data_IF_977732391286
#
_entry.id   IF_977732391286
#
_cell.length_a   1.000
_cell.length_b   1.000
_cell.length_c   1.000
_cell.angle_alpha   90.00
_cell.angle_beta   90.00
_cell.angle_gamma   90.00
#
_symmetry.space_group_name_H-M   'P 1'
#
loop_
_entity.id
_entity.type
_entity.pdbx_description
1 polymer ?
#
# COMPACT_ATOMS: atom_id res chain seq x y z
N UNK A 1 -20.60 -4.19 -4.41
CA UNK A 1 -21.23 -5.51 -3.94
C UNK A 1 -19.97 -6.48 -4.23
N UNK A 2 -20.87 -8.34 -3.72
CA UNK A 2 -19.56 -9.29 -3.95
C UNK A 2 -20.65 -9.69 -5.16
N UNK A 3 -19.76 -11.15 -5.74
CA UNK A 3 -20.03 -11.19 -7.13
C UNK A 3 -21.60 -11.67 -7.06
N UNK A 4 -22.16 -10.71 -8.21
CA UNK A 4 -23.77 -11.21 -7.95
C UNK A 4 -24.02 -13.05 -8.12
N UNK A 5 -25.11 -13.64 -7.80
CA UNK A 5 -25.18 -14.68 -7.67
C UNK A 5 -25.70 -14.88 -9.30
N UNK A 6 -25.36 -16.52 -9.67
CA UNK A 6 -26.54 -16.98 -10.56
C UNK A 6 -27.25 -17.78 -9.99
N UNK A 7 -28.64 -17.75 -10.63
CA UNK A 7 -30.11 -18.34 -10.17
C UNK A 7 -30.69 -17.55 -8.94
N UNK A 8 -31.62 -18.23 -8.50
CA UNK A 8 -32.89 -17.59 -7.62
C UNK A 8 -32.02 -16.50 -6.54
N UNK A 9 -32.62 -15.71 -6.05
CA UNK A 9 -31.91 -14.69 -4.99
C UNK A 9 -32.55 -15.26 -3.55
N UNK A 10 -32.05 -14.80 -2.49
CA UNK A 10 -32.18 -15.24 -1.17
C UNK A 10 -33.52 -14.10 -1.18
N UNK A 11 -34.19 -15.26 -0.31
CA UNK A 11 -35.83 -14.15 0.40
C UNK A 11 -36.65 -13.42 -0.83
N UNK A 12 -36.47 -14.48 -1.81
CA UNK A 12 -37.25 -14.32 -3.34
C UNK A 12 -36.94 -12.56 -4.10
N UNK A 13 -36.24 -11.96 -3.86
CA UNK A 13 -35.93 -10.84 -4.67
C UNK A 13 -34.38 -10.50 -3.97
N UNK A 14 -34.41 -9.31 -5.47
CA UNK A 14 -32.59 -8.56 -4.52
C UNK A 14 -32.82 -7.86 -3.30
N UNK A 15 -33.63 -7.21 -3.82
CA UNK A 15 -33.83 -5.71 -2.51
C UNK A 15 -33.34 -6.63 -0.95
N UNK A 16 -35.00 -7.97 -1.25
CA UNK A 16 -35.15 -8.74 0.34
C UNK A 16 -33.55 -9.21 0.70
N UNK A 17 -32.77 -10.38 -0.61
CA UNK A 17 -31.46 -10.29 -0.22
C UNK A 17 -30.63 -9.41 0.43
N UNK A 18 -30.50 -8.18 -0.26
CA UNK A 18 -29.81 -7.10 0.62
C UNK A 18 -29.85 -6.98 1.77
N UNK A 19 -31.16 -6.94 2.51
CA UNK A 19 -31.63 -6.91 3.86
C UNK A 19 -31.16 -7.83 4.82
N UNK A 20 -31.35 -8.88 4.37
CA UNK A 20 -31.25 -10.48 4.77
C UNK A 20 -29.53 -10.27 5.09
N UNK A 21 -28.70 -9.91 3.93
CA UNK A 21 -27.10 -10.20 4.49
C UNK A 21 -26.40 -8.86 5.76
N UNK A 22 -27.09 -8.01 5.32
CA UNK A 22 -26.87 -6.88 6.20
C UNK A 22 -27.41 -6.88 7.61
N UNK A 23 -28.67 -8.11 7.77
CA UNK A 23 -29.27 -8.10 9.04
C UNK A 23 -27.98 -9.81 9.57
N UNK A 24 -27.89 -10.05 8.80
CA UNK A 24 -26.63 -11.38 8.87
C UNK A 24 -25.19 -10.67 9.58
N UNK A 25 -25.11 -9.79 8.69
CA UNK A 25 -23.39 -8.99 8.89
C UNK A 25 -23.57 -8.55 9.96
N UNK A 26 -24.77 -7.52 10.48
CA UNK A 26 -25.25 -7.10 11.96
C UNK A 26 -24.54 -8.10 12.97
N UNK A 27 -25.50 -9.10 12.80
CA UNK A 27 -25.30 -9.43 14.23
C UNK A 27 -24.25 -10.83 14.32
N UNK A 28 -23.63 -10.99 13.03
CA UNK A 28 -22.14 -11.86 13.04
C UNK A 28 -20.98 -10.79 13.72
N UNK A 29 -21.21 -9.95 13.29
CA UNK A 29 -20.42 -8.75 14.26
C UNK A 29 -20.46 -8.21 15.47
N UNK A 30 -21.60 -8.38 16.01
CA UNK A 30 -22.63 -8.40 17.17
C UNK A 30 -22.37 -9.95 18.02
N UNK A 31 -22.30 -10.98 17.62
CA UNK A 31 -22.00 -11.80 18.73
C UNK A 31 -21.10 -12.67 17.95
N UNK A 32 -20.49 -12.21 17.64
CA UNK A 32 -19.26 -13.38 16.76
C UNK A 32 -19.39 -14.56 16.16
N UNK A 33 -20.13 -14.77 16.35
CA UNK A 33 -20.89 -16.64 16.02
C UNK A 33 -22.55 -16.47 15.74
N UNK A 34 -22.77 -16.73 14.42
CA UNK A 34 -24.05 -17.23 14.28
C UNK A 34 -23.95 -18.17 13.77
N UNK A 35 -25.49 -18.83 14.04
CA UNK A 35 -26.04 -19.93 12.94
C UNK A 35 -27.37 -20.00 12.09
N UNK A 36 -27.36 -20.40 10.78
CA UNK A 36 -27.70 -20.08 9.88
C UNK A 36 -27.87 -21.15 8.61
N UNK A 37 -28.54 -20.87 7.57
CA UNK A 37 -28.47 -22.03 6.49
C UNK A 37 -27.01 -21.96 6.03
N UNK A 38 -26.49 -23.10 5.45
CA UNK A 38 -25.47 -22.89 4.55
C UNK A 38 -25.48 -22.20 3.46
N UNK A 39 -26.59 -22.11 2.92
CA UNK A 39 -26.56 -21.11 1.55
C UNK A 39 -26.49 -19.73 2.37
N UNK A 40 -27.23 -19.19 3.02
CA UNK A 40 -26.83 -17.87 3.57
C UNK A 40 -25.33 -18.12 4.11
N UNK A 41 -25.04 -18.65 5.47
CA UNK A 41 -23.92 -18.91 5.69
C UNK A 41 -22.65 -18.49 4.15
N UNK A 42 -22.48 -19.06 3.61
CA UNK A 42 -21.87 -18.45 1.84
C UNK A 42 -21.99 -17.48 1.17
N UNK A 43 -23.11 -17.15 1.06
CA UNK A 43 -23.73 -16.09 0.29
C UNK A 43 -23.48 -14.31 1.62
N UNK A 44 -22.94 -14.71 2.98
CA UNK A 44 -22.72 -13.80 3.68
C UNK A 44 -21.46 -13.54 3.98
N UNK A 45 -20.30 -14.56 3.65
CA UNK A 45 -18.67 -14.78 3.88
C UNK A 45 -18.10 -13.46 2.70
N UNK A 46 -18.58 -13.28 1.53
CA UNK A 46 -17.67 -12.15 0.83
C UNK A 46 -18.31 -10.82 1.61
N UNK A 47 -19.39 -10.16 1.88
CA UNK A 47 -19.74 -9.57 2.53
C UNK A 47 -19.19 -8.76 3.63
N UNK A 48 -19.25 -10.01 4.72
CA UNK A 48 -18.83 -10.02 6.27
C UNK A 48 -16.94 -9.51 5.35
N UNK A 49 -16.17 -10.21 4.94
CA UNK A 49 -14.64 -10.37 4.66
C UNK A 49 -14.84 -8.58 4.13
N UNK A 50 -15.11 -8.53 3.07
CA UNK A 50 -15.33 -6.88 2.41
C UNK A 50 -15.45 -5.62 3.44
N UNK A 51 -16.35 -5.94 4.29
CA UNK A 51 -16.69 -4.79 5.64
C UNK A 51 -15.59 -5.01 6.67
N UNK A 52 -14.63 -6.20 7.20
CA UNK A 52 -13.61 -6.68 7.67
C UNK A 52 -12.75 -5.77 7.07
N UNK A 53 -12.22 -5.73 5.72
CA UNK A 53 -11.18 -5.32 5.12
C UNK A 53 -11.19 -3.80 4.88
N UNK A 54 -12.48 -3.20 5.19
CA UNK A 54 -13.09 -1.38 5.06
C UNK A 54 -12.69 -1.25 6.54
N UNK A 55 -12.91 -2.08 7.65
CA UNK A 55 -12.83 -1.68 8.98
C UNK A 55 -11.13 -1.82 9.55
N UNK A 56 -10.36 -2.99 8.70
CA UNK A 56 -8.94 -2.45 9.09
C UNK A 56 -8.54 -1.54 8.26
N UNK A 57 -8.89 -0.46 7.39
CA UNK A 57 -8.21 0.39 6.53
C UNK A 57 -8.40 1.66 7.68
N UNK A 58 -9.23 1.69 8.59
CA UNK A 58 -9.66 2.58 9.48
C UNK A 58 -10.11 4.15 9.06
N UNK A 59 -10.10 4.66 7.85
CA UNK A 59 -10.60 5.75 7.62
C UNK A 59 -11.68 6.20 7.19
N UNK A 60 -12.02 7.44 7.27
CA UNK A 60 -14.04 8.13 7.39
C UNK A 60 -14.58 7.97 5.77
N UNK A 61 -14.06 7.40 5.01
CA UNK A 61 -14.57 6.96 3.44
C UNK A 61 -15.14 5.39 4.32
N UNK A 62 -14.36 4.26 4.67
CA UNK A 62 -14.76 3.24 5.01
C UNK A 62 -15.86 3.52 6.01
N UNK A 63 -15.86 4.18 7.04
CA UNK A 63 -17.02 4.31 7.89
C UNK A 63 -18.06 4.36 7.27
N UNK A 64 -18.42 5.40 6.49
CA UNK A 64 -19.10 5.69 5.70
C UNK A 64 -19.85 4.98 4.81
N UNK A 65 -18.95 3.84 4.34
CA UNK A 65 -19.19 2.77 3.90
C UNK A 65 -19.87 1.62 3.79
N UNK A 66 -19.34 1.27 5.20
CA UNK A 66 -19.91 0.08 6.10
C UNK A 66 -21.23 0.75 6.46
N UNK A 67 -21.34 2.18 7.02
CA UNK A 67 -23.01 2.39 7.39
C UNK A 67 -23.51 2.29 6.61
N UNK A 68 -24.06 1.95 4.73
CA UNK A 68 -24.73 2.14 4.30
C UNK A 68 -25.21 0.52 4.16
N UNK A 69 -24.21 -0.41 4.58
CA UNK A 69 -25.07 -1.42 4.79
C UNK A 69 -25.42 -1.91 6.22
N UNK A 70 -24.81 -2.00 7.32
CA UNK A 70 -24.59 -2.09 9.10
C UNK A 70 -25.30 -0.50 9.52
N UNK A 71 -26.25 -0.51 9.87
CA UNK A 71 -26.75 0.61 10.17
C UNK A 71 -26.98 1.19 11.92
N UNK A 72 -26.28 -0.29 12.43
CA UNK A 72 -26.59 0.20 13.96
C UNK A 72 -24.96 1.14 14.18
N UNK A 73 -25.06 1.92 14.82
CA UNK A 73 -23.82 2.65 14.84
C UNK A 73 -22.59 2.14 16.40
N UNK A 74 -23.54 1.07 17.17
CA UNK A 74 -22.77 0.37 18.00
C UNK A 74 -21.98 -0.98 17.81
N UNK A 75 -22.51 -1.30 16.54
CA UNK A 75 -21.72 -2.74 16.20
C UNK A 75 -20.92 -2.00 15.26
N UNK A 76 -20.72 -0.73 14.19
CA UNK A 76 -19.91 -0.31 13.61
C UNK A 76 -18.98 0.03 13.91
N UNK A 77 -18.65 1.01 15.67
CA UNK A 77 -18.10 1.12 16.21
C UNK A 77 -17.14 -0.06 16.96
N UNK A 78 -17.35 -0.86 16.98
CA UNK A 78 -17.37 -2.53 17.64
C UNK A 78 -16.20 -2.94 16.59
N UNK A 79 -16.57 -2.70 15.07
CA UNK A 79 -15.86 -3.53 14.13
C UNK A 79 -14.67 -2.93 14.06
N UNK A 80 -14.73 -1.64 14.26
CA UNK A 80 -13.37 -0.90 13.92
C UNK A 80 -12.56 -0.62 15.23
N UNK A 81 -13.11 -0.56 16.21
CA UNK A 81 -12.43 -0.82 17.97
C UNK A 81 -11.71 -1.67 18.08
N UNK A 82 -12.73 -3.20 18.04
CA UNK A 82 -12.14 -4.20 18.11
C UNK A 82 -11.74 -5.52 17.56
N UNK A 83 -12.87 -5.45 16.24
CA UNK A 83 -12.42 -6.69 15.46
C UNK A 83 -11.73 -5.93 14.75
N UNK A 84 -11.23 -4.93 14.45
CA UNK A 84 -10.40 -5.25 13.37
C UNK A 84 -8.68 -5.12 13.44
N UNK A 85 -8.59 -4.46 14.58
CA UNK A 85 -7.25 -4.64 15.22
C UNK A 85 -6.65 -6.20 15.49
N UNK A 86 -8.03 -7.40 15.78
CA UNK A 86 -7.61 -8.25 15.99
C UNK A 86 -7.38 -9.01 15.26
N UNK A 87 -7.83 -8.75 13.57
CA UNK A 87 -7.59 -9.41 12.32
C UNK A 87 -6.53 -8.00 11.90
N UNK A 88 -5.56 -7.36 12.35
CA UNK A 88 -4.95 -6.48 11.34
C UNK A 88 -3.75 -7.20 10.53
N UNK A 89 -3.37 -8.28 11.66
CA UNK A 89 -1.99 -9.21 10.48
C UNK A 89 -2.41 -10.11 9.49
N UNK A 90 -3.75 -10.94 9.66
CA UNK A 90 -4.58 -11.45 9.09
C UNK A 90 -4.68 -11.08 7.36
N UNK A 91 -4.31 -11.34 6.22
CA UNK A 91 -4.52 -10.93 4.94
C UNK A 91 -5.47 -11.86 4.61
N UNK A 92 -6.75 -12.07 4.88
CA UNK A 92 -8.09 -12.17 4.50
C UNK A 92 -8.37 -13.48 5.14
N UNK A 93 -9.76 -14.29 4.95
CA UNK A 93 -10.43 -15.68 5.64
C UNK A 93 -10.42 -14.77 6.95
N UNK A 94 -11.23 -13.94 6.92
CA UNK A 94 -11.63 -13.66 8.75
C UNK A 94 -12.79 -14.40 9.22
N UNK A 95 -13.43 -14.85 8.17
CA UNK A 95 -14.50 -15.70 8.91
C UNK A 95 -14.55 -17.14 8.24
N UNK A 96 -15.12 -18.43 9.37
CA UNK A 96 -15.22 -19.82 9.09
C UNK A 96 -16.31 -20.31 9.20
N UNK A 97 -16.66 -21.30 8.33
CA UNK A 97 -18.07 -21.77 8.55
C UNK A 97 -18.03 -23.20 9.11
N UNK A 98 -18.76 -23.69 9.77
CA UNK A 98 -18.31 -25.65 10.12
C UNK A 98 -19.52 -25.42 9.72
N UNK A 99 -20.20 -26.57 9.56
CA UNK A 99 -21.54 -27.43 9.03
C UNK A 99 -21.90 -28.21 10.23
N UNK A 100 -22.98 -28.12 10.34
CA UNK A 100 -23.93 -28.65 11.50
C UNK A 100 -24.78 -29.68 10.75
N UNK A 101 -25.67 -30.21 12.40
CA UNK A 101 -26.90 -31.38 11.32
C UNK A 101 -27.79 -30.78 10.58
N UNK A 102 -28.16 -31.03 10.06
CA UNK A 102 -29.82 -30.61 9.00
C UNK A 102 -30.98 -29.94 10.01
N UNK A 103 -31.30 -29.19 10.05
CA UNK A 103 -32.65 -28.81 10.73
C UNK A 103 -33.72 -29.62 10.68
N UNK A 104 -34.01 -30.38 11.73
CA UNK A 104 -35.08 -30.65 12.15
C UNK A 104 -36.52 -29.96 11.35
N UNK A 105 -37.44 -30.68 10.38
CA UNK A 105 -38.61 -30.47 10.19
C UNK A 105 -38.47 -29.94 8.42
N UNK A 106 -37.27 -29.22 7.78
CA UNK A 106 -37.43 -29.03 6.41
C UNK A 106 -35.60 -29.32 5.78
N UNK A 107 -35.31 -29.96 7.02
CA UNK A 107 -33.95 -31.01 6.68
C UNK A 107 -33.07 -30.09 5.80
N UNK A 108 -33.34 -28.28 6.14
CA UNK A 108 -32.41 -27.54 5.20
C UNK A 108 -30.63 -28.19 6.17
N UNK A 109 -29.80 -27.76 5.13
CA UNK A 109 -28.54 -27.86 5.46
C UNK A 109 -28.13 -26.61 6.33
N UNK A 110 -27.29 -26.51 7.38
CA UNK A 110 -26.94 -25.89 8.69
C UNK A 110 -25.68 -25.67 8.71
N UNK A 111 -25.40 -24.40 9.05
CA UNK A 111 -23.87 -24.33 9.18
C UNK A 111 -23.76 -22.58 9.56
N UNK A 112 -22.84 -22.82 10.78
CA UNK A 112 -22.26 -22.09 12.21
C UNK A 112 -20.94 -21.32 11.17
N UNK A 113 -21.49 -19.91 11.31
CA UNK A 113 -20.22 -19.05 10.91
C UNK A 113 -19.76 -17.88 11.73
N UNK A 114 -18.44 -17.91 11.95
CA UNK A 114 -17.78 -17.35 13.20
C UNK A 114 -17.06 -16.31 12.34
N UNK A 115 -16.50 -15.39 12.97
CA UNK A 115 -15.26 -14.34 13.03
C UNK A 115 -13.91 -15.55 14.16
N UNK A 116 -12.29 -15.81 12.91
CA UNK A 116 -12.04 -15.89 13.30
C UNK A 116 -10.56 -14.73 13.98
N UNK A 117 -10.99 -14.55 15.23
CA UNK A 117 -10.12 -14.03 16.17
C UNK A 117 -8.97 -14.39 16.65
N UNK A 118 -8.53 -16.07 16.35
CA UNK A 118 -7.48 -16.81 17.02
C UNK A 118 -6.39 -16.07 15.80
N UNK A 119 -5.00 -15.85 16.92
CA UNK A 119 -4.37 -15.44 15.94
C UNK A 119 -3.45 -15.70 14.90
N UNK A 120 -2.98 -15.61 14.06
CA UNK A 120 -2.36 -15.82 12.85
C UNK A 120 -0.86 -16.48 13.17
N UNK A 121 -0.37 -17.89 13.12
CA UNK A 121 0.96 -18.24 13.80
C UNK A 121 1.58 -18.01 12.35
N UNK A 122 2.02 -16.69 12.18
CA UNK A 122 2.61 -16.14 11.23
C UNK A 122 4.17 -16.58 11.03
N UNK A 123 4.80 -17.52 11.98
CA UNK A 123 6.06 -18.29 12.23
C UNK A 123 6.59 -19.08 10.55
N UNK A 124 5.22 -20.30 10.41
CA UNK A 124 5.44 -21.15 9.60
C UNK A 124 5.64 -20.53 8.40
N UNK A 125 4.87 -19.77 7.96
CA UNK A 125 4.59 -18.95 6.21
C UNK A 125 5.86 -18.14 5.97
N UNK A 126 6.13 -17.12 7.02
CA UNK A 126 7.24 -16.35 6.79
C UNK A 126 8.46 -17.00 6.37
N UNK A 127 9.25 -17.66 7.80
CA UNK A 127 10.02 -18.88 7.07
C UNK A 127 10.01 -19.48 6.05
N UNK A 128 9.14 -20.05 5.20
CA UNK A 128 9.02 -20.62 4.00
C UNK A 128 9.08 -19.62 2.59
N UNK A 129 8.83 -18.28 2.95
CA UNK A 129 8.76 -17.16 2.22
C UNK A 129 10.01 -16.84 1.82
N UNK A 130 10.44 -16.89 3.38
CA UNK A 130 11.95 -16.28 3.37
C UNK A 130 13.11 -17.34 2.73
N UNK A 131 12.79 -18.91 2.93
CA UNK A 131 13.84 -19.43 2.62
C UNK A 131 13.51 -19.53 1.26
N UNK A 132 12.51 -19.57 0.14
CA UNK A 132 12.39 -19.52 -0.90
C UNK A 132 12.51 -18.58 -1.89
N UNK A 133 12.89 -17.15 -1.05
CA UNK A 133 13.36 -15.85 -1.64
C UNK A 133 14.66 -16.18 -1.53
N UNK A 134 14.93 -16.74 -0.49
CA UNK A 134 16.55 -17.59 -0.23
C UNK A 134 17.02 -18.11 -1.20
N UNK A 135 16.83 -19.55 -1.35
CA UNK A 135 16.91 -19.94 -2.82
C UNK A 135 16.71 -19.55 -4.55
N UNK A 136 15.67 -18.43 -4.99
CA UNK A 136 15.68 -17.80 -6.12
C UNK A 136 16.89 -16.63 -6.13
N UNK A 137 17.16 -16.01 -5.24
CA UNK A 137 18.46 -15.18 -5.08
C UNK A 137 19.92 -16.06 -5.24
N UNK A 138 19.61 -17.51 -4.87
CA UNK A 138 21.09 -18.53 -4.87
C UNK A 138 21.52 -18.79 -6.38
N UNK A 139 19.81 -19.36 -6.60
CA UNK A 139 20.06 -19.88 -7.86
C UNK A 139 20.10 -18.95 -8.84
N UNK A 140 19.41 -17.53 -8.80
CA UNK A 140 20.18 -16.60 -9.64
C UNK A 140 21.75 -15.89 -9.93
N UNK A 141 22.35 -16.35 -8.57
CA UNK A 141 23.58 -15.72 -8.14
C UNK A 141 24.10 -17.03 -9.05
N UNK A 142 24.25 -17.97 -8.96
CA UNK A 142 24.65 -19.33 -9.27
C UNK A 142 24.63 -19.13 -10.84
N UNK A 143 23.58 -18.71 -11.58
CA UNK A 143 23.61 -18.96 -12.76
C UNK A 143 24.42 -17.55 -13.59
N UNK A 144 24.51 -16.49 -12.69
CA UNK A 144 25.55 -15.31 -13.22
C UNK A 144 27.01 -15.33 -12.96
N UNK A 145 27.04 -16.49 -11.85
CA UNK A 145 28.43 -16.85 -11.89
C UNK A 145 28.90 -18.15 -13.20
N UNK A 146 28.19 -18.56 -13.43
CA UNK A 146 28.06 -19.60 -14.63
C UNK A 146 28.45 -19.16 -16.19
N UNK A 147 28.02 -17.89 -16.10
CA UNK A 147 28.07 -17.10 -17.57
C UNK A 147 29.46 -16.43 -17.67
N UNK A 148 29.92 -16.09 -16.40
CA UNK A 148 31.59 -15.37 -16.15
C UNK A 148 32.76 -16.11 -16.45
N UNK A 149 33.31 -16.23 -17.31
CA UNK A 149 34.62 -17.20 -17.82
C UNK A 149 35.07 -18.31 -17.38
N UNK A 150 36.71 -19.06 -17.89
CA UNK A 150 36.82 -18.12 -18.90
C UNK A 150 37.64 -18.64 -20.50
N UNK A 151 38.18 -17.84 -21.44
CA UNK A 151 38.77 -17.90 -22.65
C UNK A 151 40.10 -17.26 -22.78
N UNK A 152 41.15 -17.78 -22.25
CA UNK A 152 42.82 -17.64 -22.60
C UNK A 152 43.60 -16.84 -22.16
N UNK A 153 44.70 -17.19 -21.12
CA UNK A 153 46.00 -16.62 -21.22
C UNK A 153 46.89 -15.90 -21.82
N UNK A 154 47.58 -15.12 -21.19
CA UNK A 154 49.22 -14.84 -21.51
C UNK A 154 49.65 -13.55 -20.59
N UNK A 155 51.07 -13.92 -20.78
CA UNK A 155 52.14 -13.78 -19.25
C UNK A 155 52.08 -11.98 -19.06
N UNK A 156 52.55 -11.90 -18.33
CA UNK A 156 53.81 -11.13 -17.25
C UNK A 156 53.97 -9.91 -17.95
N UNK A 157 54.78 -8.54 -17.75
CA UNK A 157 55.89 -8.21 -17.27
C UNK A 157 56.28 -6.82 -16.50
N UNK A 158 56.28 -6.34 -15.22
CA UNK A 158 56.92 -5.23 -14.75
C UNK A 158 57.04 -3.63 -14.78
N UNK A 159 56.69 -3.03 -13.63
CA UNK A 159 57.92 -1.59 -13.26
C UNK A 159 56.89 -0.20 -13.54
N UNK A 160 56.60 0.22 -12.78
CA UNK A 160 57.40 1.61 -12.15
C UNK A 160 56.74 3.17 -11.96
N UNK A 161 56.39 3.50 -10.79
CA UNK A 161 56.05 5.19 -10.40
C UNK A 161 55.17 6.00 -10.86
N UNK A 162 54.10 6.64 -9.69
CA UNK A 162 54.02 7.36 -9.08
C UNK A 162 54.40 8.42 -9.10
N UNK A 163 54.22 10.09 -9.62
CA UNK A 163 53.12 10.20 -8.05
C UNK A 163 52.55 11.44 -8.21
N UNK A 164 51.61 11.84 -6.98
CA UNK A 164 50.76 13.26 -6.30
C UNK A 164 50.89 14.32 -7.32
N UNK A 165 50.30 15.60 -7.31
CA UNK A 165 50.04 15.78 -6.05
C UNK A 165 48.71 17.10 -6.20
N UNK A 166 47.85 17.38 -5.26
CA UNK A 166 47.62 18.96 -5.12
C UNK A 166 46.00 19.94 -5.74
N UNK A 167 45.05 19.83 -4.82
CA UNK A 167 45.02 21.05 -3.84
C UNK A 167 44.24 22.26 -4.73
N UNK A 168 43.39 22.58 -3.61
CA UNK A 168 43.11 24.13 -3.62
C UNK A 168 41.80 24.75 -4.27
N UNK A 169 40.57 25.11 -4.02
CA UNK A 169 40.01 25.50 -3.29
C UNK A 169 39.71 26.97 -3.56
N UNK A 170 38.27 27.39 -3.04
CA UNK A 170 38.01 29.02 -2.94
C UNK A 170 36.59 29.22 -4.08
N UNK A 171 35.66 29.72 -4.02
CA UNK A 171 34.74 30.51 -3.02
C UNK A 171 33.89 31.03 -3.82
N UNK A 172 32.99 31.67 -2.84
CA UNK A 172 31.55 32.97 -3.60
C UNK A 172 30.21 31.72 -4.00
N UNK A 173 28.90 31.87 -3.76
CA UNK A 173 28.56 32.87 -2.68
C UNK A 173 27.73 32.57 -1.65
N UNK A 174 27.29 32.36 -0.68
CA UNK A 174 26.28 32.78 0.45
C UNK A 174 25.11 33.21 -0.38
N UNK A 175 23.78 32.30 -0.49
CA UNK A 175 22.52 32.72 -0.53
C UNK A 175 22.04 31.67 0.72
N UNK A 176 21.52 33.12 1.84
CA UNK A 176 20.65 33.09 3.26
C UNK A 176 19.22 32.12 2.71
N UNK A 177 19.01 31.20 1.78
CA UNK A 177 17.72 30.28 1.65
C UNK A 177 17.88 29.17 3.07
N UNK A 178 16.99 29.41 4.13
CA UNK A 178 16.51 28.12 5.10
C UNK A 178 16.75 26.82 4.44
N UNK A 179 17.46 26.18 4.77
CA UNK A 179 18.36 24.45 4.24
C UNK A 179 17.21 24.04 4.25
N UNK A 180 16.58 23.62 2.88
CA UNK A 180 15.29 22.54 2.45
C UNK A 180 15.45 21.13 2.87
N UNK A 181 16.46 20.37 3.73
CA UNK A 181 16.98 19.57 4.11
C UNK A 181 16.98 18.35 3.16
N UNK A 182 17.26 18.83 1.75
CA UNK A 182 18.09 17.76 0.80
C UNK A 182 19.07 18.25 0.40
N UNK A 183 19.78 18.88 0.68
CA UNK A 183 21.20 19.37 0.30
C UNK A 183 21.68 20.92 -0.71
N UNK A 184 22.98 21.09 -0.55
CA UNK A 184 23.34 22.51 -0.93
C UNK A 184 22.16 23.41 -1.91
N UNK A 185 21.45 22.56 -2.75
CA UNK A 185 20.91 22.91 -3.98
C UNK A 185 19.38 22.93 -3.23
N UNK A 186 19.14 22.99 -2.09
CA UNK A 186 17.56 22.54 -1.53
C UNK A 186 17.69 23.71 -1.17
N UNK A 187 15.78 24.22 -0.93
CA UNK A 187 15.86 25.68 -0.09
C UNK A 187 14.67 25.48 0.25
N UNK A 188 13.83 25.61 1.70
CA UNK A 188 12.89 26.03 2.51
C UNK A 188 11.95 27.11 1.89
N UNK A 189 10.27 27.13 1.08
CA UNK A 189 9.90 28.07 1.08
C UNK A 189 9.97 29.41 1.48
N UNK A 190 9.61 30.62 1.18
CA UNK A 190 9.24 31.77 1.96
C UNK A 190 7.98 31.64 2.69
N UNK A 191 7.96 32.82 3.79
CA UNK A 191 6.40 32.77 4.92
C UNK A 191 5.37 32.48 3.97
N UNK A 192 5.70 33.33 2.68
CA UNK A 192 4.67 33.00 1.72
C UNK A 192 4.40 32.22 0.92
N UNK A 193 5.14 31.65 0.70
CA UNK A 193 4.73 30.35 -0.16
C UNK A 193 5.67 29.92 -1.47
N UNK A 194 6.36 31.44 -1.56
CA UNK A 194 6.93 32.13 -2.76
C UNK A 194 8.12 31.20 -2.85
N UNK A 195 9.27 30.80 -4.13
CA UNK A 195 10.54 30.69 -4.64
C UNK A 195 11.46 31.22 -3.71
N UNK A 196 12.43 30.76 -3.21
CA UNK A 196 13.85 31.64 -2.71
C UNK A 196 14.46 32.22 -4.16
N UNK A 197 15.17 33.05 -4.07
CA UNK A 197 15.49 33.92 -5.38
C UNK A 197 16.73 32.81 -6.26
N UNK A 198 16.35 32.33 -7.31
CA UNK A 198 17.58 31.50 -7.82
C UNK A 198 16.85 29.96 -7.85
N UNK A 199 15.93 30.09 -7.04
CA UNK A 199 15.03 28.25 -7.20
C UNK A 199 13.93 27.97 -8.20
N UNK A 200 13.83 27.41 -9.04
CA UNK A 200 12.83 27.54 -10.06
C UNK A 200 12.19 25.97 -10.36
N UNK A 201 12.63 25.04 -9.44
CA UNK A 201 11.88 23.84 -9.26
C UNK A 201 11.56 23.59 -8.63
N UNK A 202 10.05 23.76 -8.26
CA UNK A 202 9.02 23.16 -7.00
C UNK A 202 9.29 21.63 -6.56
N UNK A 203 9.59 20.83 -5.77
CA UNK A 203 9.54 19.95 -5.14
C UNK A 203 8.31 19.65 -3.91
N UNK A 204 7.48 18.62 -4.35
CA UNK A 204 6.53 17.96 -2.87
C UNK A 204 6.91 16.95 -2.20
N UNK A 205 7.40 17.38 -0.68
CA UNK A 205 8.06 15.99 0.18
C UNK A 205 7.12 14.94 0.32
N UNK A 206 5.96 14.88 0.21
CA UNK A 206 5.44 13.75 0.58
C UNK A 206 5.30 12.71 -0.45
N UNK A 207 4.96 13.48 -1.91
CA UNK A 207 5.16 12.50 -2.89
C UNK A 207 6.76 12.14 -3.54
N UNK A 208 7.51 12.94 -2.60
CA UNK A 208 8.93 12.82 -3.48
C UNK A 208 8.92 13.17 -5.32
N UNK A 209 8.29 13.77 -5.55
CA UNK A 209 7.82 14.54 -6.99
C UNK A 209 8.55 16.37 -7.48
N UNK A 210 9.03 16.19 -8.57
CA UNK A 210 9.38 17.35 -8.87
C UNK A 210 8.83 17.89 -10.25
N UNK A 211 8.73 19.19 -10.28
CA UNK A 211 7.72 20.11 -10.77
C UNK A 211 8.89 21.25 -11.58
N UNK A 212 9.22 20.87 -13.08
CA UNK A 212 10.04 22.35 -13.37
C UNK A 212 9.43 23.84 -13.69
N UNK A 213 9.85 24.30 -13.74
CA UNK A 213 8.84 25.77 -14.22
C UNK A 213 9.07 25.84 -15.79
N UNK A 214 7.14 25.93 -16.04
CA UNK A 214 6.80 25.55 -17.23
C UNK A 214 5.97 23.86 -17.88
N UNK A 215 6.32 23.26 -16.86
CA UNK A 215 5.40 22.37 -16.62
C UNK A 215 4.03 22.03 -16.48
N UNK A 216 3.13 21.21 -17.35
CA UNK A 216 1.47 21.10 -17.19
C UNK A 216 1.28 21.47 -15.35
N UNK A 217 1.71 21.25 -14.62
CA UNK A 217 1.35 21.23 -13.81
C UNK A 217 2.40 21.76 -12.61
N UNK A 218 2.88 22.83 -13.08
CA UNK A 218 4.00 23.92 -12.02
C UNK A 218 3.01 25.15 -11.75
N UNK A 219 2.22 25.30 -12.16
CA UNK A 219 1.36 26.43 -11.59
C UNK A 219 0.43 26.29 -9.99
N UNK A 220 -0.31 24.91 -10.58
CA UNK A 220 -1.23 24.19 -9.53
C UNK A 220 -0.73 23.53 -8.53
N UNK A 221 0.64 23.02 -8.56
CA UNK A 221 1.63 22.48 -7.26
C UNK A 221 1.92 23.78 -6.14
N UNK A 222 1.68 23.13 -5.04
CA UNK A 222 2.25 24.05 -3.68
C UNK A 222 3.70 23.10 -3.66
N UNK A 223 4.89 24.41 -3.58
CA UNK A 223 6.10 23.68 -2.86
C UNK A 223 6.23 23.93 -1.77
N UNK A 224 6.74 22.59 -1.12
CA UNK A 224 7.07 22.07 0.00
C UNK A 224 9.01 22.05 0.20
N UNK A 225 9.53 21.74 -1.49
CA UNK A 225 11.22 22.14 -1.02
C UNK A 225 11.57 22.82 -2.72
N UNK A 226 12.03 23.99 -2.45
CA UNK A 226 12.74 24.33 -3.94
C UNK A 226 13.39 24.02 -4.21
N UNK A 227 14.16 23.23 -5.66
CA UNK A 227 15.59 23.19 -6.09
C UNK A 227 16.07 24.47 -6.89
N UNK A 228 17.60 24.24 -7.06
CA UNK A 228 18.07 25.50 -7.76
C UNK A 228 17.69 24.59 -9.44
N UNK A 229 17.96 23.45 -9.87
CA UNK A 229 17.75 22.59 -10.73
C UNK A 229 16.50 21.43 -10.72
N UNK A 230 16.52 21.09 -11.88
CA UNK A 230 16.42 19.52 -11.70
C UNK A 230 16.91 18.51 -11.22
N UNK A 231 18.18 18.17 -12.18
CA UNK A 231 19.71 17.56 -11.67
C UNK A 231 19.38 17.79 -10.15
N UNK A 232 19.77 18.56 -9.41
CA UNK A 232 19.33 18.24 -8.15
C UNK A 232 18.28 18.19 -7.24
N UNK A 233 17.25 18.24 -8.13
CA UNK A 233 16.18 17.49 -7.14
C UNK A 233 16.51 15.79 -7.44
N UNK A 234 16.27 15.40 -9.11
CA UNK A 234 16.86 13.98 -8.93
C UNK A 234 18.14 13.30 -7.94
N UNK A 235 18.68 14.25 -7.83
CA UNK A 235 19.68 13.69 -6.86
C UNK A 235 19.35 13.69 -5.54
N UNK A 236 18.20 14.59 -5.13
CA UNK A 236 18.06 14.63 -3.74
C UNK A 236 16.68 13.28 -4.01
N UNK A 237 16.71 12.26 -4.27
CA UNK A 237 15.53 11.64 -4.70
C UNK A 237 14.30 11.69 -5.10
N UNK A 238 14.38 13.12 -5.82
CA UNK A 238 12.56 13.28 -5.96
C UNK A 238 12.77 12.45 -7.63
N UNK A 239 11.24 12.00 -7.61
CA UNK A 239 10.81 11.61 -9.43
C UNK A 239 10.37 13.34 -10.05
N UNK A 240 10.63 12.68 -11.54
CA UNK A 240 9.61 13.86 -12.35
C UNK A 240 8.15 13.56 -12.13
N UNK A 241 7.17 14.81 -11.64
CA UNK A 241 5.95 14.25 -11.91
C UNK A 241 5.52 13.95 -13.19
N UNK A 242 4.82 12.94 -13.35
CA UNK A 242 4.28 12.47 -14.66
C UNK A 242 5.41 12.17 -15.79
N UNK A 243 6.44 11.43 -15.41
CA UNK A 243 8.00 11.18 -16.01
C UNK A 243 8.17 11.82 -17.04
N UNK A 244 9.70 12.07 -17.25
CA UNK A 244 10.87 13.32 -17.96
C UNK A 244 9.38 14.11 -18.92
N UNK A 245 8.97 13.20 -19.93
CA UNK A 245 8.57 14.05 -21.06
C UNK A 245 7.76 15.04 -20.38
N UNK A 246 7.11 14.89 -19.35
CA UNK A 246 5.79 15.82 -19.01
C UNK A 246 6.65 16.94 -17.96
N UNK A 247 7.77 17.22 -17.80
CA UNK A 247 8.45 18.24 -16.84
C UNK A 247 9.46 18.47 -18.30
N UNK A 248 9.64 18.26 -19.56
CA UNK A 248 10.39 18.87 -20.25
C UNK A 248 8.94 20.35 -21.11
N UNK A 249 10.03 21.64 -20.77
CA UNK A 249 9.20 22.89 -21.35
C UNK A 249 9.08 22.25 -22.83
N UNK A 250 8.21 22.17 -23.44
CA UNK A 250 8.21 22.58 -25.11
C UNK A 250 8.42 24.54 -25.18
N UNK A 251 9.78 24.58 -26.12
CA UNK A 251 9.74 25.79 -25.95
C UNK A 251 9.21 26.69 -27.27
#
# INVERSE_FOLDING_TARGET
MPTPTKGPRLGGGPAHERLILANLATALFEHDRITTTEAKAKRLRPLAERLVTFAKRGDLHARRRVLTVVRDKGVVHRLFTEIAPDMAERQGGYTRITKIAARKGDNAPMAVIELVREPVNAKPRRAVVAEAEGAAKKSAKDAEAAEAAPLVDAETAEAVEVPVDDAAAADAAKNEAADGGFGADSAAPLADGSAPEGFTVKGNKDSMKYHVAGSRWYDATEAEVWFTTAEAAAAAGFEPAGGEAAQQVDA
#
